data_IF_269465243541
#
_entry.id   IF_269465243541
#
_cell.length_a   1.000
_cell.length_b   1.000
_cell.length_c   1.000
_cell.angle_alpha   90.00
_cell.angle_beta   90.00
_cell.angle_gamma   90.00
#
_symmetry.space_group_name_H-M   'P 1'
#
loop_
_entity.id
_entity.type
_entity.pdbx_description
1 polymer ?
#
# COMPACT_ATOMS: atom_id res chain seq x y z
N UNK A 1 9.25 1.04 27.15
CA UNK A 1 9.94 1.89 25.92
C UNK A 1 9.93 3.29 25.86
N UNK A 2 10.37 4.08 25.19
CA UNK A 2 9.93 5.73 24.99
C UNK A 2 9.64 5.67 23.73
N UNK A 3 8.86 5.96 23.23
CA UNK A 3 8.23 6.39 21.86
C UNK A 3 9.22 6.40 20.28
N UNK A 4 10.16 7.58 21.31
CA UNK A 4 11.25 7.93 20.42
C UNK A 4 12.09 7.04 20.14
N UNK A 5 11.98 5.51 20.36
CA UNK A 5 12.82 4.29 19.92
C UNK A 5 12.51 4.12 18.44
N UNK A 6 11.15 4.14 18.02
CA UNK A 6 10.20 4.16 16.41
C UNK A 6 10.89 5.18 15.94
N UNK A 7 11.01 6.44 16.09
CA UNK A 7 11.66 6.91 15.30
C UNK A 7 13.11 7.14 14.45
N UNK A 8 13.44 6.55 13.22
CA UNK A 8 13.94 6.20 12.44
C UNK A 8 15.11 7.31 12.28
N UNK A 9 16.67 6.50 12.35
CA UNK A 9 17.70 7.14 12.31
C UNK A 9 17.61 7.34 10.47
N UNK A 10 19.23 8.59 10.25
CA UNK A 10 19.39 8.76 8.72
C UNK A 10 19.88 7.23 7.77
N UNK A 11 20.40 6.74 8.86
CA UNK A 11 20.56 5.21 7.96
C UNK A 11 19.81 4.39 7.70
N UNK A 12 18.58 4.64 8.73
CA UNK A 12 17.23 3.44 8.66
C UNK A 12 16.55 4.04 7.88
N UNK A 13 16.94 4.85 7.77
CA UNK A 13 15.98 5.61 6.62
C UNK A 13 16.02 5.51 4.99
N UNK A 14 17.55 5.37 5.23
CA UNK A 14 18.20 5.03 3.96
C UNK A 14 18.13 3.78 3.42
N UNK A 15 17.98 2.60 4.04
CA UNK A 15 18.15 1.36 3.87
C UNK A 15 16.28 1.12 3.61
N UNK A 16 15.25 1.71 4.12
CA UNK A 16 14.08 1.99 3.73
C UNK A 16 13.69 2.61 2.46
N UNK A 17 14.52 3.84 1.87
CA UNK A 17 14.42 3.91 0.71
C UNK A 17 14.91 3.34 -0.70
N UNK A 18 16.21 2.49 -0.34
CA UNK A 18 16.53 1.14 -0.56
C UNK A 18 15.62 0.13 -1.39
N UNK A 19 15.15 -0.32 -0.25
CA UNK A 19 14.14 -1.23 -0.27
C UNK A 19 13.19 -0.48 -1.04
N UNK A 20 12.30 0.49 -0.87
CA UNK A 20 11.26 0.73 -2.21
C UNK A 20 11.46 0.66 -3.23
N UNK A 21 13.32 1.60 -3.33
CA UNK A 21 13.53 1.60 -4.99
C UNK A 21 13.64 0.36 -5.94
N UNK A 22 13.45 -0.88 -4.65
CA UNK A 22 13.84 -2.29 -5.48
C UNK A 22 12.00 -2.68 -5.62
N UNK A 23 11.31 -1.85 -4.91
CA UNK A 23 9.82 -2.75 -4.89
C UNK A 23 9.20 -1.56 -5.98
N UNK A 24 9.47 -0.13 -6.62
CA UNK A 24 9.48 1.00 -7.33
C UNK A 24 9.97 0.19 -8.62
N UNK A 25 11.21 -0.14 -8.90
CA UNK A 25 11.45 -0.93 -9.80
C UNK A 25 10.70 -2.40 -10.58
N UNK A 26 10.42 -3.28 -9.79
CA UNK A 26 9.55 -4.48 -9.52
C UNK A 26 8.11 -4.03 -10.14
N UNK A 27 8.03 -2.90 -9.26
CA UNK A 27 6.49 -2.30 -10.34
C UNK A 27 6.61 -2.16 -11.66
N UNK A 28 7.34 -0.90 -11.91
CA UNK A 28 7.55 -0.49 -13.13
C UNK A 28 7.85 -1.76 -14.59
N UNK A 29 8.72 -3.16 -14.06
CA UNK A 29 8.51 -4.25 -14.41
C UNK A 29 7.05 -5.18 -14.52
N UNK A 30 6.43 -5.11 -13.61
CA UNK A 30 5.07 -5.68 -14.00
C UNK A 30 4.45 -5.15 -14.88
N UNK A 31 4.45 -3.76 -14.39
CA UNK A 31 3.68 -2.50 -15.54
C UNK A 31 3.91 -3.21 -17.09
N UNK A 32 5.12 -3.17 -17.37
CA UNK A 32 5.88 -3.51 -18.83
C UNK A 32 5.62 -5.01 -19.06
N UNK A 33 5.37 -5.88 -18.64
CA UNK A 33 5.24 -7.61 -18.43
C UNK A 33 3.90 -7.85 -18.48
N UNK A 34 2.93 -7.38 -17.54
CA UNK A 34 2.05 -8.20 -17.21
C UNK A 34 1.01 -8.46 -18.29
N UNK A 35 0.35 -9.96 -18.12
CA UNK A 35 -0.43 -10.39 -19.91
C UNK A 35 -1.93 -10.93 -19.26
N UNK A 36 -2.83 -11.06 -19.76
CA UNK A 36 -3.96 -11.76 -20.01
C UNK A 36 -3.81 -13.22 -19.72
N UNK A 37 -4.66 -13.96 -18.57
CA UNK A 37 -3.95 -15.43 -18.45
C UNK A 37 -2.69 -15.40 -17.44
N UNK A 38 -1.97 -14.80 -17.02
CA UNK A 38 -1.73 -15.15 -16.04
C UNK A 38 -1.99 -15.37 -14.44
N UNK A 39 -1.97 -16.68 -13.56
CA UNK A 39 -2.32 -16.21 -12.38
C UNK A 39 -2.17 -15.76 -10.95
N UNK A 40 -2.47 -15.20 -10.25
CA UNK A 40 -2.28 -14.44 -8.96
C UNK A 40 -0.67 -15.50 -8.63
N UNK A 41 -0.68 -16.39 -8.67
CA UNK A 41 0.01 -17.16 -8.18
C UNK A 41 1.49 -16.84 -8.67
N UNK A 42 1.49 -17.04 -10.09
CA UNK A 42 2.74 -16.99 -10.96
C UNK A 42 2.65 -15.56 -11.09
N UNK A 43 2.10 -14.48 -10.93
CA UNK A 43 2.82 -13.04 -10.95
C UNK A 43 3.44 -12.80 -9.21
N UNK A 44 2.72 -13.80 -8.20
CA UNK A 44 3.63 -13.63 -7.23
C UNK A 44 4.80 -13.80 -7.07
N UNK A 45 5.38 -15.49 -7.92
CA UNK A 45 5.98 -15.93 -7.99
C UNK A 45 7.58 -15.10 -8.34
N UNK A 46 6.73 -14.37 -9.90
CA UNK A 46 7.48 -13.46 -10.68
C UNK A 46 7.80 -11.87 -10.19
N UNK A 47 7.23 -11.63 -8.70
CA UNK A 47 7.48 -10.56 -8.29
C UNK A 47 8.58 -10.39 -7.22
N UNK A 48 8.12 -12.19 -6.58
CA UNK A 48 9.50 -12.45 -5.13
C UNK A 48 10.80 -12.72 -5.85
N UNK A 49 10.60 -13.37 -6.98
CA UNK A 49 11.92 -13.51 -7.78
C UNK A 49 12.54 -12.39 -8.13
N UNK A 50 11.59 -11.86 -8.82
CA UNK A 50 12.58 -10.69 -9.27
C UNK A 50 12.89 -8.72 -8.13
N UNK A 51 12.11 -9.20 -7.30
CA UNK A 51 12.79 -8.61 -6.01
C UNK A 51 14.00 -8.81 -5.24
N UNK A 52 14.34 -10.50 -5.85
CA UNK A 52 15.39 -11.23 -5.56
C UNK A 52 16.54 -10.65 -5.86
N UNK A 53 16.16 -10.31 -7.05
CA UNK A 53 17.29 -10.27 -8.43
C UNK A 53 18.03 -8.66 -8.75
N UNK A 54 16.64 -7.66 -7.68
CA UNK A 54 16.79 -6.41 -8.21
C UNK A 54 18.02 -6.20 -6.35
N UNK A 55 18.54 -7.28 -5.56
CA UNK A 55 19.12 -7.30 -4.52
C UNK A 55 18.64 -6.78 -3.51
N UNK A 56 17.03 -7.22 -3.09
CA UNK A 56 16.43 -7.96 -1.88
C UNK A 56 16.91 -8.79 -1.16
N UNK A 57 16.84 -8.84 0.07
CA UNK A 57 17.76 -9.47 1.22
C UNK A 57 16.29 -10.51 1.19
N UNK A 58 14.90 -10.06 1.27
CA UNK A 58 13.83 -10.88 1.68
C UNK A 58 12.40 -10.26 1.29
N UNK A 59 11.58 -10.72 1.37
CA UNK A 59 10.08 -10.14 0.98
C UNK A 59 10.11 -9.76 3.03
N UNK A 60 9.52 -8.20 3.16
CA UNK A 60 9.05 -8.06 4.02
C UNK A 60 7.81 -8.88 4.66
N UNK A 61 6.86 -9.39 3.80
CA UNK A 61 5.48 -10.21 4.10
C UNK A 61 5.03 -11.10 2.89
N UNK A 62 4.47 -12.16 3.19
CA UNK A 62 3.95 -13.01 2.13
C UNK A 62 3.10 -11.21 0.97
N UNK A 63 3.87 -11.48 -0.32
CA UNK A 63 3.05 -10.59 -1.54
C UNK A 63 2.10 -10.87 -1.54
N UNK A 64 1.12 -10.56 -1.38
CA UNK A 64 -0.04 -10.58 -1.85
C UNK A 64 -0.87 -9.52 -3.51
N UNK A 65 -1.26 -10.96 -4.27
CA UNK A 65 -1.83 -10.69 -5.91
C UNK A 65 -2.91 -11.23 -5.58
N UNK A 66 -4.31 -10.06 -6.00
CA UNK A 66 -6.03 -10.30 -6.37
C UNK A 66 -6.00 -9.37 -7.66
N UNK A 67 -6.54 -10.20 -8.29
CA UNK A 67 -7.46 -9.52 -9.44
C UNK A 67 -8.85 -9.38 -8.93
N UNK A 68 -9.36 -8.24 -9.93
CA UNK A 68 -11.08 -8.30 -9.90
C UNK A 68 -11.69 -8.21 -8.53
N UNK A 69 -12.71 -9.23 -8.66
CA UNK A 69 -13.35 -9.44 -7.63
C UNK A 69 -12.37 -10.28 -6.05
N UNK A 70 -11.53 -10.73 -6.36
CA UNK A 70 -10.37 -11.21 -4.94
C UNK A 70 -9.81 -10.04 -4.80
N UNK A 71 -9.61 -9.18 -5.11
CA UNK A 71 -9.11 -7.55 -4.65
C UNK A 71 -10.06 -7.05 -3.51
N UNK A 72 -11.27 -7.27 -3.09
CA UNK A 72 -11.81 -7.33 -2.32
C UNK A 72 -11.62 -7.66 -0.43
N UNK A 73 -10.56 -8.88 -0.97
CA UNK A 73 -9.96 -9.30 0.18
C UNK A 73 -8.88 -8.70 0.44
N UNK A 74 -8.77 -8.05 1.85
CA UNK A 74 -7.60 -6.85 1.85
C UNK A 74 -6.43 -8.00 1.79
N UNK A 75 -6.85 -9.10 2.69
CA UNK A 75 -5.49 -10.57 3.19
C UNK A 75 -5.54 -11.16 2.21
N UNK A 76 -5.88 -11.34 1.50
CA UNK A 76 -5.94 -12.12 -0.23
C UNK A 76 -4.91 -13.42 -0.34
N UNK A 77 -5.05 -14.29 -0.03
CA UNK A 77 -3.91 -15.57 -0.11
C UNK A 77 -3.92 -15.27 -2.24
N UNK A 78 -3.07 -15.22 -2.89
CA UNK A 78 -2.51 -15.68 -4.34
C UNK A 78 -3.24 -17.18 -4.45
N UNK A 79 -4.01 -17.15 -4.73
CA UNK A 79 -5.07 -18.27 -5.75
C UNK A 79 -4.36 -18.62 -7.26
N UNK A 80 -5.23 -19.79 -7.86
CA UNK A 80 -5.06 -20.16 -9.63
C UNK A 80 -5.66 -18.98 -10.42
N UNK A 81 -6.40 -18.32 -9.61
CA UNK A 81 -7.42 -17.22 -10.77
C UNK A 81 -6.30 -16.81 -11.63
N UNK A 82 -6.52 -16.17 -12.80
CA UNK A 82 -6.39 -15.92 -13.85
C UNK A 82 -6.69 -14.49 -14.19
N UNK A 83 -5.80 -13.76 -14.73
CA UNK A 83 -6.12 -12.45 -15.02
C UNK A 83 -6.86 -11.96 -16.01
N UNK A 84 -8.65 -11.54 -16.07
CA UNK A 84 -8.99 -10.81 -17.11
C UNK A 84 -9.00 -9.67 -17.69
N UNK A 85 -9.33 -9.29 -18.80
CA UNK A 85 -9.23 -7.83 -19.30
C UNK A 85 -10.18 -7.04 -18.98
N UNK A 86 -10.39 -6.12 -18.37
CA UNK A 86 -11.39 -5.56 -17.60
C UNK A 86 -11.16 -5.33 -16.15
N UNK A 87 -10.25 -5.80 -15.31
CA UNK A 87 -9.87 -6.28 -14.28
C UNK A 87 -9.04 -4.91 -13.22
N UNK A 88 -9.41 -5.15 -12.11
CA UNK A 88 -8.20 -4.42 -11.62
C UNK A 88 -7.50 -5.10 -10.75
N UNK A 89 -5.98 -5.21 -11.06
CA UNK A 89 -4.97 -5.81 -10.47
C UNK A 89 -4.60 -4.79 -8.95
N UNK A 90 -4.35 -5.48 -7.76
CA UNK A 90 -3.83 -4.91 -6.67
C UNK A 90 -3.16 -5.86 -6.09
N UNK A 91 -1.83 -5.37 -6.38
CA UNK A 91 -0.32 -5.91 -5.58
C UNK A 91 -0.37 -5.20 -4.79
N UNK A 92 0.51 -5.80 -3.66
CA UNK A 92 0.88 -5.47 -2.18
C UNK A 92 2.35 -6.31 -1.85
N UNK A 93 3.17 -5.36 -1.59
CA UNK A 93 4.51 -5.68 -1.83
C UNK A 93 5.62 -5.11 -0.75
N UNK A 94 6.50 -5.89 -0.25
CA UNK A 94 7.98 -5.18 0.32
C UNK A 94 8.99 -5.74 0.92
N UNK A 95 9.75 -5.63 0.88
CA UNK A 95 11.17 -5.98 0.83
C UNK A 95 12.02 -6.00 2.33
N UNK A 96 12.82 -6.52 2.56
CA UNK A 96 13.97 -6.09 3.29
C UNK A 96 15.13 -5.90 2.99
N UNK A 97 15.82 -4.62 3.63
CA UNK A 97 17.28 -4.47 2.92
C UNK A 97 17.71 -3.46 4.64
N UNK A 98 19.13 -4.19 4.81
CA UNK A 98 19.49 -3.45 6.04
C UNK A 98 18.82 -3.76 7.22
N UNK A 99 18.36 -5.21 7.34
CA UNK A 99 17.20 -5.24 8.45
C UNK A 99 15.98 -4.61 8.56
N UNK A 100 15.81 -3.49 7.62
CA UNK A 100 14.95 -2.53 7.64
C UNK A 100 13.68 -2.80 6.50
N UNK A 101 12.31 -3.41 6.68
CA UNK A 101 11.43 -3.07 5.91
C UNK A 101 10.52 -2.03 4.89
N UNK A 102 10.51 -2.35 3.61
CA UNK A 102 9.42 -1.84 3.06
C UNK A 102 8.08 -1.70 3.19
N UNK A 103 7.07 -1.41 2.17
CA UNK A 103 5.95 -1.72 1.99
C UNK A 103 5.12 -0.84 0.72
N UNK A 104 4.41 -1.55 -0.09
CA UNK A 104 3.74 -0.74 -0.84
C UNK A 104 2.69 -1.24 -1.44
N UNK A 105 1.33 -0.75 -1.55
CA UNK A 105 0.13 -1.06 -2.57
C UNK A 105 -0.14 -0.29 -3.32
N UNK A 106 -0.07 -0.60 -4.76
CA UNK A 106 -0.90 -0.36 -5.69
C UNK A 106 -1.70 -1.11 -6.24
N UNK A 107 -3.27 -0.27 -6.69
CA UNK A 107 -4.08 -0.99 -7.71
C UNK A 107 -4.08 -0.59 -8.83
N UNK A 108 -4.56 -1.11 -10.04
CA UNK A 108 -4.22 -0.26 -11.39
C UNK A 108 -4.87 -1.21 -12.52
N UNK A 109 -5.80 -1.03 -13.81
CA UNK A 109 -6.08 -1.59 -14.39
C UNK A 109 -5.58 -2.28 -15.66
N UNK A 110 -6.10 -3.24 -15.75
CA UNK A 110 -5.62 -4.48 -16.74
C UNK A 110 -6.86 -4.23 -17.82
N UNK A 111 -6.58 -3.45 -18.90
CA UNK A 111 -7.87 -3.11 -20.03
C UNK A 111 -8.53 -2.07 -19.50
N UNK A 112 -10.22 -2.01 -19.81
CA UNK A 112 -10.90 -1.17 -19.59
C UNK A 112 -12.43 -1.46 -18.44
N UNK A 113 -11.55 -1.25 -17.50
CA UNK A 113 -12.32 -1.49 -15.94
C UNK A 113 -13.99 -0.62 -16.07
N UNK A 114 -14.72 -1.10 -15.46
CA UNK A 114 -15.91 -0.41 -14.86
C UNK A 114 -15.96 0.98 -14.91
N UNK A 115 -16.99 2.21 -15.19
CA UNK A 115 -16.65 3.72 -14.57
C UNK A 115 -16.86 3.97 -13.35
N UNK A 116 -17.56 2.89 -12.37
CA UNK A 116 -17.93 2.84 -11.55
C UNK A 116 -16.40 2.83 -10.61
N UNK A 117 -15.71 1.14 -11.01
CA UNK A 117 -14.51 1.00 -10.51
C UNK A 117 -13.19 2.28 -10.31
N UNK A 118 -14.02 3.06 -11.37
CA UNK A 118 -12.99 4.25 -11.21
C UNK A 118 -13.43 5.35 -10.68
N UNK A 119 -14.69 5.37 -10.06
CA UNK A 119 -14.86 6.07 -9.43
C UNK A 119 -14.71 5.87 -7.42
N UNK A 120 -14.75 4.62 -7.64
CA UNK A 120 -13.96 3.98 -6.35
C UNK A 120 -12.72 4.08 -6.31
N UNK A 121 -11.79 3.65 -7.40
CA UNK A 121 -10.30 4.29 -7.21
C UNK A 121 -10.06 5.69 -6.95
N UNK A 122 -10.69 6.60 -7.46
CA UNK A 122 -10.65 7.78 -7.45
C UNK A 122 -10.68 8.50 -5.95
N UNK A 123 -11.99 7.90 -5.03
CA UNK A 123 -12.05 7.91 -4.09
C UNK A 123 -11.04 7.78 -2.99
N UNK A 124 -10.90 6.28 -3.10
CA UNK A 124 -9.47 6.34 -2.29
C UNK A 124 -8.43 6.85 -2.71
N UNK A 125 -7.37 7.21 -3.72
CA UNK A 125 -6.76 7.64 -4.40
C UNK A 125 -6.58 9.36 -3.61
N UNK A 126 -7.75 9.98 -3.63
CA UNK A 126 -7.73 11.37 -2.59
C UNK A 126 -7.91 11.37 -1.44
N UNK A 127 -8.39 10.33 -0.93
CA UNK A 127 -8.31 9.99 0.56
C UNK A 127 -7.13 9.83 1.38
N UNK A 128 -6.18 8.89 0.22
CA UNK A 128 -4.66 8.82 0.64
C UNK A 128 -3.96 9.82 0.60
N UNK A 129 -4.20 10.68 -0.34
CA UNK A 129 -3.64 11.81 -0.68
C UNK A 129 -3.84 13.27 0.46
N UNK A 130 -5.02 12.94 0.86
CA UNK A 130 -5.67 14.00 2.30
C UNK A 130 -4.33 13.31 3.61
N UNK A 131 -4.51 11.89 3.81
CA UNK A 131 -4.30 11.16 5.14
C UNK A 131 -2.81 12.03 4.89
N UNK A 132 -1.64 11.57 3.88
CA UNK A 132 -0.89 12.40 3.61
C UNK A 132 -0.21 13.87 3.93
N UNK A 133 -1.17 14.66 3.19
CA UNK A 133 -1.29 15.67 3.77
C UNK A 133 -1.49 16.31 4.96
N UNK A 134 -2.42 15.92 6.01
CA UNK A 134 -2.96 15.93 7.19
C UNK A 134 -1.95 15.18 8.15
N UNK A 135 -1.05 14.27 8.40
CA UNK A 135 -0.21 13.87 8.53
C UNK A 135 1.07 14.91 9.47
N UNK A 136 1.29 14.89 10.59
CA UNK A 136 1.70 16.24 11.20
C UNK A 136 2.41 14.68 12.66
N UNK A 137 3.69 15.69 12.73
CA UNK A 137 4.52 15.43 13.77
C UNK A 137 4.08 16.15 15.38
N UNK A 138 3.79 15.19 16.81
CA UNK A 138 3.06 15.69 17.66
C UNK A 138 1.23 14.99 17.33
N UNK A 139 0.61 15.00 16.34
CA UNK A 139 -0.56 14.04 16.38
C UNK A 139 -0.71 12.66 16.86
N UNK A 140 -2.61 12.46 17.88
CA UNK A 140 -2.49 11.05 17.96
C UNK A 140 -3.01 9.92 16.18
N UNK A 141 -1.98 9.31 16.86
CA UNK A 141 -2.59 8.45 15.06
C UNK A 141 -3.90 8.02 14.86
N UNK A 142 -4.96 8.10 16.29
CA UNK A 142 -6.46 7.91 16.24
C UNK A 142 -6.95 9.37 15.25
N UNK A 143 -6.75 10.72 15.38
CA UNK A 143 -6.77 11.32 14.82
C UNK A 143 -6.84 11.68 13.06
N UNK A 144 -5.34 11.06 13.01
CA UNK A 144 -5.27 10.42 11.62
C UNK A 144 -6.56 9.08 10.70
N UNK A 145 -6.54 8.46 11.82
CA UNK A 145 -7.35 7.53 10.87
C UNK A 145 -9.14 8.35 11.24
N UNK A 146 -9.53 9.00 11.94
CA UNK A 146 -10.61 9.79 11.76
C UNK A 146 -10.41 10.69 10.47
N UNK A 147 -9.64 11.58 10.03
CA UNK A 147 -9.46 12.03 8.88
C UNK A 147 -9.81 11.34 7.91
N UNK A 148 -9.42 10.29 7.51
CA UNK A 148 -9.23 9.32 6.79
C UNK A 148 -10.60 8.73 6.57
N UNK A 149 -11.05 8.11 7.54
CA UNK A 149 -12.14 7.02 7.76
C UNK A 149 -13.78 7.95 7.43
N UNK A 150 -13.35 9.19 8.07
CA UNK A 150 -14.27 10.66 7.65
C UNK A 150 -14.63 10.55 6.30
N UNK A 151 -13.73 11.13 5.55
CA UNK A 151 -14.00 11.17 4.40
C UNK A 151 -14.40 10.08 3.59
N UNK A 152 -14.06 8.49 3.82
CA UNK A 152 -14.55 7.61 2.84
C UNK A 152 -15.88 7.56 3.11
N UNK A 153 -16.17 7.82 4.37
CA UNK A 153 -17.61 7.70 5.31
C UNK A 153 -18.49 8.52 3.84
N UNK A 154 -18.07 9.96 4.40
CA UNK A 154 -18.94 11.06 3.17
C UNK A 154 -18.78 10.66 1.94
N UNK A 155 -18.24 10.15 1.57
CA UNK A 155 -18.26 9.49 0.30
C UNK A 155 -19.43 8.08 0.05
N UNK A 156 -19.95 7.67 1.16
CA UNK A 156 -20.85 6.62 1.08
C UNK A 156 -20.18 5.39 0.60
N UNK A 157 -18.91 5.14 1.80
CA UNK A 157 -17.93 3.96 1.66
C UNK A 157 -17.39 3.42 3.03
N UNK A 158 -17.97 4.35 3.98
CA UNK A 158 -17.82 4.02 4.96
C UNK A 158 -17.49 2.52 5.81
N UNK A 159 -18.99 1.87 5.96
CA UNK A 159 -18.67 0.14 5.65
C UNK A 159 -17.76 -0.33 4.92
N UNK A 160 -17.36 -0.04 3.87
CA UNK A 160 -16.29 -0.71 3.48
C UNK A 160 -14.41 -0.61 3.41
N UNK A 161 -14.02 0.64 4.14
CA UNK A 161 -13.42 0.44 4.89
C UNK A 161 -12.70 -0.20 6.51
N UNK A 162 -12.52 -1.46 5.94
CA UNK A 162 -12.71 -2.01 7.24
C UNK A 162 -10.78 -2.59 8.12
N UNK A 163 -9.90 -2.06 7.84
CA UNK A 163 -9.01 -2.00 8.45
C UNK A 163 -8.27 -0.15 8.78
N UNK A 164 -7.47 -0.58 9.52
CA UNK A 164 -6.21 0.71 10.01
C UNK A 164 -6.09 1.52 8.85
N UNK A 165 -5.88 2.90 8.94
CA UNK A 165 -5.59 3.93 8.00
C UNK A 165 -4.02 3.47 7.46
N UNK A 166 -3.36 2.65 8.74
CA UNK A 166 -1.54 2.66 8.65
C UNK A 166 -0.98 2.21 9.85
N UNK A 167 0.25 1.96 9.35
CA UNK A 167 1.47 1.07 10.89
C UNK A 167 2.39 2.06 10.74
N UNK A 168 3.08 2.12 11.40
CA UNK A 168 4.54 2.32 11.47
C UNK A 168 5.25 1.02 10.87
N UNK A 169 6.14 1.58 9.96
CA UNK A 169 7.14 0.63 9.05
C UNK A 169 8.92 1.10 9.78
N UNK A 170 9.36 -0.33 10.49
CA UNK A 170 10.91 -0.28 10.56
C UNK A 170 11.33 -1.76 10.24
N UNK A 171 11.97 -2.08 11.35
CA UNK A 171 12.78 -3.04 11.52
C UNK A 171 11.79 -4.69 11.27
N UNK A 172 10.39 -4.44 11.92
CA UNK A 172 9.25 -5.06 11.60
C UNK A 172 8.43 -4.66 11.03
N UNK A 173 7.49 -4.96 10.01
CA UNK A 173 6.56 -4.78 9.35
C UNK A 173 5.62 -3.68 10.03
N UNK A 174 4.91 -4.29 10.42
CA UNK A 174 4.02 -3.96 11.77
C UNK A 174 4.30 -3.60 12.97
N UNK A 175 5.03 -2.19 13.26
CA UNK A 175 5.78 -1.72 14.50
C UNK A 175 5.02 -0.24 15.06
N UNK A 176 4.88 -0.05 16.48
CA UNK A 176 4.52 1.53 16.69
C UNK A 176 5.14 2.61 15.47
N UNK A 177 3.95 3.61 15.36
CA UNK A 177 2.64 3.83 15.71
C UNK A 177 1.36 2.81 14.82
N UNK A 178 0.48 2.46 15.63
CA UNK A 178 -0.92 2.02 14.89
C UNK A 178 -1.26 2.84 14.65
N UNK A 179 -2.50 3.57 13.43
CA UNK A 179 -2.94 4.36 12.71
C UNK A 179 -4.28 3.73 12.61
N UNK A 180 -5.07 3.73 13.71
CA UNK A 180 -6.57 3.46 13.73
C UNK A 180 -7.12 3.85 14.79
N UNK A 181 -8.48 3.83 14.78
CA UNK A 181 -9.65 4.56 15.35
C UNK A 181 -9.04 4.34 16.92
N UNK A 182 -8.97 3.42 17.87
CA UNK A 182 -8.98 3.56 18.97
C UNK A 182 -7.48 3.59 19.85
N UNK A 183 -6.56 3.79 18.78
CA UNK A 183 -4.74 4.26 19.17
C UNK A 183 -4.73 5.53 19.62
N UNK A 184 -3.99 5.54 20.49
CA UNK A 184 -3.85 6.08 21.92
C UNK A 184 -2.47 6.81 21.34
N UNK A 185 -1.45 6.60 20.17
CA UNK A 185 -0.46 6.32 19.80
C UNK A 185 -0.02 8.02 19.40
N UNK A 186 1.46 8.51 19.11
CA UNK A 186 1.86 9.28 18.96
C UNK A 186 2.67 9.58 17.33
N UNK A 187 2.05 10.26 16.73
CA UNK A 187 3.16 9.79 15.29
C UNK A 187 4.19 10.98 15.63
N UNK A 188 5.41 10.18 15.84
CA UNK A 188 6.38 11.83 16.30
C UNK A 188 7.38 12.05 14.97
N UNK A 189 7.90 13.10 14.95
CA UNK A 189 8.99 13.25 13.57
C UNK A 189 10.03 12.35 13.27
N UNK A 190 10.06 11.72 12.34
CA UNK A 190 11.35 10.83 11.77
C UNK A 190 10.44 9.40 11.88
N UNK A 191 9.57 9.04 12.35
CA UNK A 191 8.61 7.53 12.40
C UNK A 191 8.07 7.44 10.76
N UNK A 192 8.66 6.21 10.13
CA UNK A 192 7.82 6.34 8.64
C UNK A 192 6.74 5.66 9.15
N UNK A 193 5.86 5.82 8.68
CA UNK A 193 4.25 5.23 8.65
C UNK A 193 3.92 5.15 7.15
N UNK A 194 2.90 3.85 6.98
CA UNK A 194 2.10 3.66 5.90
C UNK A 194 0.91 4.74 6.27
N UNK A 195 0.37 5.20 4.79
CA UNK A 195 -0.87 5.70 4.59
C UNK A 195 -1.69 4.60 3.76
N UNK A 196 -3.13 4.23 4.00
CA UNK A 196 -2.99 2.87 3.12
C UNK A 196 -4.72 2.65 3.16
N UNK A 197 -5.31 4.18 2.75
CA UNK A 197 -6.90 3.83 2.99
C UNK A 197 -7.35 2.39 1.55
N UNK A 198 -8.73 1.80 1.89
CA UNK A 198 -8.85 1.30 0.78
C UNK A 198 -10.36 0.76 0.97
N UNK A 199 -11.25 0.48 -0.21
CA UNK A 199 -12.20 0.01 -0.30
C UNK A 199 -12.79 -1.36 -1.07
N UNK A 200 -13.60 -2.09 0.25
CA UNK A 200 -13.61 -3.57 -0.31
C UNK A 200 -14.65 -4.11 -0.48
N UNK A 201 -15.59 -4.29 -1.57
CA UNK A 201 -17.16 -3.87 -1.87
C UNK A 201 -16.98 -5.80 -2.97
N UNK A 202 -17.34 -6.53 -1.40
CA UNK A 202 -17.29 -8.00 -1.46
C UNK A 202 -18.13 -8.96 -2.86
N UNK A 203 -17.51 -9.56 -3.39
CA UNK A 203 -17.87 -9.81 -4.60
C UNK A 203 -17.82 -9.24 -5.68
N UNK A 204 -17.38 -7.87 -5.92
CA UNK A 204 -16.96 -7.07 -7.10
C UNK A 204 -15.81 -6.32 -6.94
N UNK A 205 -15.29 -5.72 -6.31
CA UNK A 205 -13.79 -4.44 -6.32
C UNK A 205 -13.50 -4.30 -4.97
N UNK A 206 -11.92 -4.47 -5.14
CA UNK A 206 -11.18 -3.98 -4.39
C UNK A 206 -10.26 -2.98 -4.52
N UNK A 207 -9.91 -1.72 -4.14
CA UNK A 207 -8.97 -1.14 -4.03
C UNK A 207 -7.95 -0.56 -2.65
N UNK A 208 -7.15 -0.62 -3.15
CA UNK A 208 -5.86 -0.38 -2.08
C UNK A 208 -4.96 0.49 -2.62
N UNK A 209 -4.83 1.77 -2.12
CA UNK A 209 -3.69 2.93 -2.41
C UNK A 209 -2.76 3.00 -0.88
N UNK A 210 -1.67 2.79 -1.33
CA UNK A 210 -0.50 2.97 -0.07
C UNK A 210 0.71 3.39 -0.17
N UNK A 211 1.69 4.51 0.66
CA UNK A 211 2.77 4.34 0.19
C UNK A 211 3.44 4.92 2.15
N UNK A 212 4.27 4.38 1.81
CA UNK A 212 5.28 4.46 3.07
C UNK A 212 5.91 6.29 3.30
N UNK A 213 5.56 6.85 4.09
CA UNK A 213 5.97 8.35 4.56
C UNK A 213 6.92 8.46 5.53
N UNK A 214 7.55 9.95 5.82
CA UNK A 214 8.32 9.97 6.87
C UNK A 214 7.41 11.45 7.57
N UNK A 215 7.09 10.74 8.89
CA UNK A 215 5.76 12.21 9.62
C UNK A 215 7.21 12.98 10.11
N UNK A 216 6.69 14.58 8.92
CA UNK A 216 7.21 15.43 9.46
C UNK A 216 7.82 16.22 7.52
N UNK A 217 7.73 15.72 6.87
CA UNK A 217 8.34 15.64 5.87
C UNK A 217 6.74 15.78 4.51
N UNK A 218 5.50 14.97 4.97
CA UNK A 218 4.49 15.13 3.91
C UNK A 218 5.08 14.32 2.38
N UNK A 219 6.36 13.76 2.54
CA UNK A 219 6.96 13.54 0.96
C UNK A 219 6.40 11.92 0.98
N UNK A 220 6.07 11.18 0.16
CA UNK A 220 5.99 9.41 -0.41
C UNK A 220 7.65 9.22 -0.49
N UNK A 221 7.67 8.13 -0.18
CA UNK A 221 9.24 7.08 -0.20
C UNK A 221 9.03 6.91 -1.74
N UNK A 222 7.97 6.23 -2.01
CA UNK A 222 7.71 5.63 -3.57
C UNK A 222 7.89 7.12 -4.72
N UNK A 223 8.84 6.68 -5.87
CA UNK A 223 8.65 7.33 -6.82
C UNK A 223 6.95 7.29 -7.93
N UNK A 224 6.16 5.95 -7.15
CA UNK A 224 5.12 6.42 -8.25
C UNK A 224 4.24 6.97 -7.83
N UNK A 225 3.41 8.05 -8.57
CA UNK A 225 2.02 8.72 -8.57
C UNK A 225 0.83 7.73 -8.37
N UNK A 226 0.10 8.48 -7.71
CA UNK A 226 -1.31 7.46 -7.67
C UNK A 226 -2.21 7.00 -8.29
N UNK A 227 -2.13 8.21 -9.34
CA UNK A 227 -3.30 8.30 -11.03
C UNK A 227 -3.20 6.67 -11.28
N UNK A 228 -4.70 6.67 -11.58
CA UNK A 228 -5.06 5.31 -11.99
C UNK A 228 -4.15 4.93 -13.51
N UNK A 229 -3.40 3.73 -13.45
CA UNK A 229 -2.48 3.32 -14.87
C UNK A 229 -3.41 2.30 -15.46
N UNK A 230 -3.62 2.19 -16.60
CA UNK A 230 -4.31 1.42 -17.30
C UNK A 230 -3.33 0.78 -18.05
N UNK A 231 -3.44 -0.21 -17.95
CA UNK A 231 -2.44 -1.57 -19.02
C UNK A 231 -3.15 -1.91 -20.19
N UNK A 232 -2.97 -1.48 -21.33
CA UNK A 232 -3.24 -2.10 -22.37
C UNK A 232 -2.70 -3.58 -23.37
N UNK A 233 -3.59 -4.59 -23.17
CA UNK A 233 -2.30 -5.32 -23.84
C UNK A 233 -3.20 -6.42 -24.57
#
# INVERSE_FOLDING_TARGET
MSEEVFSKSVEQISYIMKGQSIVDDVYDYILATIKEGISEKELRDLIEKKMMKFGAEKTSFPTIVAFGSNAAEPHHEPSNRKLNNGEFVLIDMGVIIGGMCSDFTRTFAFGCVAKEDKKIYNIVRRVQALGIKKCKPNMKARALDKIVRDEITKRGYGEYFIHSTGHGVGTEIHEYPFIRKDSEDMLLKDMVVTVEPGIYIEGKVGVRIEDMIIVGTNKRISKHKTKLIIVKR
#
